data_IF_250488173187
#
_entry.id   IF_250488173187
#
_cell.length_a   1.000
_cell.length_b   1.000
_cell.length_c   1.000
_cell.angle_alpha   90.00
_cell.angle_beta   90.00
_cell.angle_gamma   90.00
#
_symmetry.space_group_name_H-M   'P 1'
#
loop_
_entity.id
_entity.type
_entity.pdbx_description
1 polymer ?
#
# COMPACT_ATOMS: atom_id res chain seq x y z
N UNK A 1 -16.31 5.96 -10.80
CA UNK A 1 -15.15 4.51 -10.63
C UNK A 1 -15.92 3.75 -9.65
N UNK A 2 -15.43 2.81 -10.18
CA UNK A 2 -16.31 1.76 -9.52
C UNK A 2 -14.95 1.13 -7.86
N UNK A 3 -15.38 1.73 -7.00
CA UNK A 3 -14.93 1.05 -5.62
C UNK A 3 -15.17 -0.43 -5.39
N UNK A 4 -14.47 -0.97 -3.89
CA UNK A 4 -14.58 -2.15 -3.33
C UNK A 4 -14.78 -3.50 -4.42
N UNK A 5 -13.84 -3.17 -5.13
CA UNK A 5 -13.57 -4.29 -6.49
C UNK A 5 -13.11 -5.62 -5.55
N UNK A 6 -12.30 -5.77 -4.18
CA UNK A 6 -12.20 -6.81 -3.29
C UNK A 6 -13.55 -7.34 -2.71
N UNK A 7 -14.94 -6.74 -2.99
CA UNK A 7 -16.14 -7.36 -3.02
C UNK A 7 -16.73 -7.84 -4.36
N UNK A 8 -16.48 -7.39 -5.35
CA UNK A 8 -16.30 -7.89 -6.87
C UNK A 8 -15.87 -9.50 -6.77
N UNK A 9 -14.95 -9.32 -7.11
CA UNK A 9 -14.13 -10.72 -7.60
C UNK A 9 -13.60 -11.38 -6.44
N UNK A 10 -14.11 -13.06 -6.40
CA UNK A 10 -13.25 -14.26 -6.15
C UNK A 10 -11.74 -13.80 -5.22
N UNK A 11 -11.22 -14.08 -3.90
CA UNK A 11 -10.09 -14.10 -2.96
C UNK A 11 -9.21 -14.74 -3.75
N UNK A 12 -9.91 -15.81 -3.75
CA UNK A 12 -9.10 -17.09 -4.44
C UNK A 12 -8.84 -17.61 -5.86
N UNK A 13 -8.42 -18.48 -6.75
CA UNK A 13 -8.55 -18.47 -8.08
C UNK A 13 -9.73 -19.20 -8.07
N UNK A 14 -10.48 -18.98 -8.80
CA UNK A 14 -11.64 -19.47 -9.91
C UNK A 14 -11.17 -20.16 -11.32
N UNK A 15 -11.91 -20.70 -11.99
CA UNK A 15 -12.20 -21.56 -13.18
C UNK A 15 -12.06 -20.36 -14.52
N UNK A 16 -13.02 -19.28 -14.13
CA UNK A 16 -13.69 -18.29 -15.18
C UNK A 16 -13.63 -16.92 -14.89
N UNK A 17 -13.03 -16.79 -14.27
CA UNK A 17 -12.70 -14.94 -13.87
C UNK A 17 -11.22 -14.53 -12.89
N UNK A 18 -10.88 -13.16 -13.46
CA UNK A 18 -9.39 -13.06 -12.27
C UNK A 18 -9.68 -13.22 -10.78
N UNK A 19 -8.80 -13.45 -9.83
CA UNK A 19 -9.19 -13.55 -8.42
C UNK A 19 -7.70 -12.19 -8.12
N UNK A 20 -8.27 -12.15 -6.86
CA UNK A 20 -7.45 -11.35 -6.25
C UNK A 20 -6.08 -11.64 -5.75
N UNK A 21 -5.88 -13.16 -5.55
CA UNK A 21 -4.32 -13.80 -5.19
C UNK A 21 -3.55 -13.76 -6.40
N UNK A 22 -4.21 -13.71 -7.56
CA UNK A 22 -3.43 -13.02 -8.83
C UNK A 22 -2.92 -12.04 -9.04
N UNK A 23 -3.66 -11.19 -8.94
CA UNK A 23 -2.99 -9.82 -8.81
C UNK A 23 -2.37 -9.75 -8.35
N UNK A 24 -2.38 -9.80 -7.05
CA UNK A 24 -1.47 -9.81 -5.75
C UNK A 24 0.11 -10.22 -6.06
N UNK A 25 0.12 -11.51 -6.18
CA UNK A 25 0.75 -12.05 -6.79
C UNK A 25 2.21 -11.45 -7.57
N UNK A 26 1.38 -10.71 -8.85
CA UNK A 26 1.36 -10.29 -10.15
C UNK A 26 2.23 -9.24 -9.89
N UNK A 27 1.66 -7.87 -9.12
CA UNK A 27 2.29 -7.20 -8.23
C UNK A 27 3.31 -7.25 -7.41
N UNK A 28 3.67 -7.95 -6.76
CA UNK A 28 4.66 -8.64 -5.81
C UNK A 28 6.02 -9.28 -6.52
N UNK A 29 5.29 -9.95 -7.84
CA UNK A 29 6.56 -10.37 -8.75
C UNK A 29 7.24 -8.79 -9.26
N UNK A 30 5.91 -7.82 -9.81
CA UNK A 30 6.77 -6.88 -11.02
C UNK A 30 7.80 -5.86 -9.39
N UNK A 31 7.13 -5.92 -8.31
CA UNK A 31 7.78 -5.41 -7.74
C UNK A 31 9.40 -6.12 -7.00
N UNK A 32 9.49 -7.04 -7.12
CA UNK A 32 10.63 -8.18 -6.60
C UNK A 32 11.44 -7.92 -8.16
N UNK A 33 10.75 -7.81 -9.43
CA UNK A 33 12.13 -7.78 -10.42
C UNK A 33 12.11 -6.09 -11.38
N UNK A 34 11.96 -4.74 -10.50
CA UNK A 34 12.34 -3.82 -10.29
C UNK A 34 11.25 -3.37 -11.86
N UNK A 35 9.92 -4.03 -12.02
CA UNK A 35 9.43 -3.60 -12.96
C UNK A 35 8.33 -2.91 -11.62
N UNK A 36 8.07 -2.51 -11.15
CA UNK A 36 7.11 -2.11 -10.47
C UNK A 36 7.44 -1.01 -9.43
N UNK A 37 8.21 0.62 -9.28
CA UNK A 37 8.95 0.66 -8.70
C UNK A 37 8.27 1.19 -7.43
N UNK A 38 7.98 0.83 -6.30
CA UNK A 38 6.74 1.56 -5.12
C UNK A 38 8.23 2.45 -4.20
N UNK A 39 9.31 2.63 -4.09
CA UNK A 39 9.69 3.00 -2.94
C UNK A 39 9.46 4.90 -2.98
N UNK A 40 9.04 5.55 -3.98
CA UNK A 40 9.14 6.70 -3.77
C UNK A 40 7.04 7.42 -3.31
N UNK A 41 6.91 6.17 -3.59
CA UNK A 41 5.50 6.61 -3.14
C UNK A 41 5.90 6.72 -1.28
N UNK A 42 6.48 6.06 -0.80
CA UNK A 42 6.99 6.37 0.64
C UNK A 42 7.86 7.50 1.16
N UNK A 43 7.02 8.64 1.11
CA UNK A 43 7.27 9.75 1.36
C UNK A 43 8.18 9.60 3.16
N UNK A 44 7.49 9.22 3.84
CA UNK A 44 8.11 9.13 5.32
C UNK A 44 8.08 7.58 5.83
N UNK A 45 9.16 7.24 6.45
CA UNK A 45 8.99 6.08 7.56
C UNK A 45 8.97 6.66 8.86
N UNK A 46 8.24 5.86 9.65
CA UNK A 46 8.03 6.63 11.43
C UNK A 46 8.02 5.71 12.15
N UNK A 47 7.83 6.15 13.66
CA UNK A 47 7.73 5.42 14.13
C UNK A 47 5.77 5.07 14.87
N UNK A 48 5.32 4.38 15.33
CA UNK A 48 4.12 4.65 15.61
C UNK A 48 3.68 5.07 16.35
N UNK A 49 4.70 6.10 17.41
CA UNK A 49 4.43 7.02 18.41
C UNK A 49 4.04 8.39 18.38
N UNK A 50 4.89 8.28 16.51
CA UNK A 50 4.63 9.48 15.60
C UNK A 50 3.32 9.58 15.29
N UNK A 51 2.34 8.69 15.52
CA UNK A 51 1.06 8.37 14.38
C UNK A 51 0.02 9.74 13.96
N UNK A 52 0.25 10.39 14.98
CA UNK A 52 -0.75 11.35 15.22
C UNK A 52 -0.34 12.53 14.17
N UNK A 53 1.03 12.85 14.43
CA UNK A 53 1.76 13.94 13.42
C UNK A 53 1.35 13.59 12.21
N UNK A 54 1.71 12.12 11.96
CA UNK A 54 1.90 11.77 10.42
C UNK A 54 0.63 11.68 9.86
N UNK A 55 -0.48 11.66 10.29
CA UNK A 55 -1.76 12.16 9.81
C UNK A 55 -2.07 13.20 9.52
N UNK A 56 -1.60 14.32 10.32
CA UNK A 56 -1.97 15.86 10.28
C UNK A 56 -1.00 16.26 9.14
N UNK A 57 0.14 15.78 8.86
CA UNK A 57 0.74 15.85 7.74
C UNK A 57 0.48 15.31 6.31
N UNK A 58 -0.08 14.07 6.59
CA UNK A 58 -1.01 13.70 4.98
C UNK A 58 -2.29 14.00 5.07
N UNK A 59 -2.65 15.19 5.63
CA UNK A 59 -3.80 15.38 5.78
C UNK A 59 -3.88 17.07 5.03
N UNK A 60 -2.86 17.74 5.61
CA UNK A 60 -2.51 19.28 5.66
C UNK A 60 -1.61 19.56 4.54
N UNK A 61 -0.78 18.37 4.31
CA UNK A 61 0.75 18.99 3.54
C UNK A 61 0.87 17.92 2.40
N UNK A 62 0.00 17.80 1.60
CA UNK A 62 -0.47 16.70 0.47
C UNK A 62 0.43 16.90 -0.85
N UNK A 63 1.81 17.96 -0.60
CA UNK A 63 3.20 18.41 -1.75
C UNK A 63 4.56 17.50 -0.99
N UNK A 64 3.89 17.33 0.06
CA UNK A 64 5.36 16.53 1.07
C UNK A 64 5.10 15.23 1.45
N UNK A 65 3.39 14.90 2.31
CA UNK A 65 3.69 13.63 2.08
C UNK A 65 2.18 12.88 1.48
N UNK A 66 3.08 11.87 1.21
CA UNK A 66 2.63 10.87 -0.69
C UNK A 66 2.34 9.75 0.43
N UNK A 67 3.16 9.22 1.03
CA UNK A 67 2.66 7.83 1.73
C UNK A 67 3.41 7.66 3.28
N UNK A 68 3.10 7.16 3.84
CA UNK A 68 3.54 7.12 5.49
C UNK A 68 3.68 5.54 5.67
N UNK A 69 5.16 5.00 5.95
CA UNK A 69 5.12 3.53 6.72
C UNK A 69 5.34 3.94 7.91
N UNK A 70 4.85 2.80 8.87
CA UNK A 70 4.82 3.07 10.17
C UNK A 70 6.01 1.63 10.78
N UNK A 71 6.81 1.49 11.00
CA UNK A 71 8.12 0.84 11.17
C UNK A 71 8.23 0.73 13.10
N UNK A 72 6.68 -0.74 12.82
CA UNK A 72 6.35 -1.20 14.10
C UNK A 72 7.97 -1.73 15.20
N UNK A 73 9.00 -1.50 14.57
CA UNK A 73 10.71 -2.15 15.28
C UNK A 73 11.12 -0.82 16.14
N UNK A 74 10.08 0.39 15.38
CA UNK A 74 10.63 1.88 16.31
C UNK A 74 9.88 2.57 17.37
N UNK A 75 8.72 1.49 17.74
CA UNK A 75 8.34 1.11 19.12
C UNK A 75 8.68 0.67 20.71
N UNK A 76 9.16 1.55 21.02
CA UNK A 76 9.55 1.41 22.33
C UNK A 76 8.77 1.05 23.60
#
# INVERSE_FOLDING_TARGET
MIGALEWRWPQHATERCRDLDANYRQLAAWIANDQLVVEPLISHLASPADCQQMYEGLTANKEEYLGVVFDWSLLS
#
